data_IF_963278534604
#
_entry.id   IF_963278534604
#
_cell.length_a   1.000
_cell.length_b   1.000
_cell.length_c   1.000
_cell.angle_alpha   90.00
_cell.angle_beta   90.00
_cell.angle_gamma   90.00
#
_symmetry.space_group_name_H-M   'P 1'
#
loop_
_entity.id
_entity.type
_entity.pdbx_description
1 polymer ?
#
# COMPACT_ATOMS: atom_id res chain seq x y z
N UNK A 1 34.72 37.04 -45.72
CA UNK A 1 33.00 36.46 -45.50
C UNK A 1 33.33 35.52 -44.56
N UNK A 2 32.22 35.82 -43.60
CA UNK A 2 32.15 34.38 -42.42
C UNK A 2 31.03 33.59 -42.43
N UNK A 3 30.61 32.92 -42.76
CA UNK A 3 29.85 31.76 -42.83
C UNK A 3 28.80 31.88 -41.88
N UNK A 4 27.61 32.31 -42.22
CA UNK A 4 26.29 32.13 -41.03
C UNK A 4 26.12 30.64 -40.96
N UNK A 5 26.35 30.21 -39.16
CA UNK A 5 26.04 28.64 -38.79
C UNK A 5 24.85 29.11 -38.21
N UNK A 6 23.69 28.38 -38.81
CA UNK A 6 22.40 28.52 -38.19
C UNK A 6 22.27 27.86 -36.45
N UNK A 7 21.66 28.32 -35.86
CA UNK A 7 21.68 27.97 -34.54
C UNK A 7 21.01 26.31 -34.41
N UNK A 8 21.60 25.41 -34.25
CA UNK A 8 20.69 23.69 -33.58
C UNK A 8 19.98 24.48 -32.99
N UNK A 9 18.78 24.32 -33.40
CA UNK A 9 17.64 24.19 -32.53
C UNK A 9 16.83 23.25 -31.67
N UNK A 10 18.07 23.17 -30.54
CA UNK A 10 18.18 22.36 -29.32
C UNK A 10 16.73 22.60 -28.63
N UNK A 11 16.07 21.65 -29.28
CA UNK A 11 14.05 21.52 -29.39
C UNK A 11 14.66 20.18 -28.24
N UNK A 12 14.69 20.49 -26.90
CA UNK A 12 14.82 18.99 -25.84
C UNK A 12 13.50 17.99 -26.38
N UNK A 13 14.00 17.18 -26.98
CA UNK A 13 12.95 15.94 -27.10
C UNK A 13 13.39 15.12 -25.83
N UNK A 14 13.35 15.68 -24.45
CA UNK A 14 13.11 15.27 -23.31
C UNK A 14 11.97 15.48 -22.97
N UNK A 15 10.57 14.77 -23.34
CA UNK A 15 9.69 14.52 -23.00
C UNK A 15 10.41 14.22 -21.46
N UNK A 16 10.19 15.04 -20.30
CA UNK A 16 10.89 14.50 -19.11
C UNK A 16 9.33 13.10 -18.75
N UNK A 17 10.32 11.83 -18.74
CA UNK A 17 9.76 10.87 -18.41
C UNK A 17 9.94 10.50 -16.81
N UNK A 18 9.77 11.62 -16.32
CA UNK A 18 10.39 11.65 -14.78
C UNK A 18 9.56 12.42 -13.90
N UNK A 19 8.14 11.37 -13.74
CA UNK A 19 7.02 12.27 -12.83
C UNK A 19 6.18 11.01 -12.27
N UNK A 20 6.21 9.77 -13.17
CA UNK A 20 4.88 8.78 -12.48
C UNK A 20 5.43 7.43 -12.71
N UNK A 21 6.86 6.96 -12.69
CA UNK A 21 7.48 5.63 -12.53
C UNK A 21 6.93 4.99 -11.55
N UNK A 22 5.56 4.41 -11.79
CA UNK A 22 5.63 3.52 -10.20
C UNK A 22 6.56 1.96 -10.36
N UNK A 23 6.92 1.49 -9.82
CA UNK A 23 7.87 0.78 -9.32
C UNK A 23 7.02 -0.51 -8.94
N UNK A 24 6.66 -0.88 -10.33
CA UNK A 24 5.52 -2.48 -9.95
C UNK A 24 6.56 -3.42 -9.13
N UNK A 25 8.13 -3.78 -9.21
CA UNK A 25 8.60 -4.10 -8.55
C UNK A 25 8.70 -4.36 -6.70
N UNK A 26 8.64 -2.90 -6.49
CA UNK A 26 8.42 -2.16 -5.43
C UNK A 26 7.27 -2.35 -4.28
N UNK A 27 6.29 -2.19 -5.32
CA UNK A 27 5.16 -2.25 -4.80
C UNK A 27 4.65 -3.72 -4.22
N UNK A 28 4.84 -4.54 -5.42
CA UNK A 28 4.67 -6.39 -4.87
C UNK A 28 4.79 -6.55 -3.68
N UNK A 29 6.28 -6.41 -3.65
CA UNK A 29 7.15 -6.32 -2.42
C UNK A 29 6.60 -6.42 -0.80
N UNK A 30 5.91 -4.74 -1.37
CA UNK A 30 5.81 -3.99 -0.57
C UNK A 30 4.40 -4.58 0.34
N UNK A 31 3.32 -4.72 -1.06
CA UNK A 31 2.09 -5.04 -0.98
C UNK A 31 1.98 -6.92 0.24
N UNK A 32 3.37 -7.64 -0.25
CA UNK A 32 3.32 -8.96 0.44
C UNK A 32 3.64 -8.98 1.67
N UNK A 33 4.54 -8.14 2.05
CA UNK A 33 5.55 -7.57 3.61
C UNK A 33 4.12 -7.24 4.13
N UNK A 34 2.98 -6.40 4.12
CA UNK A 34 2.06 -5.87 4.51
C UNK A 34 0.88 -6.88 4.81
N UNK A 35 0.70 -7.32 3.47
CA UNK A 35 -0.43 -8.69 3.96
C UNK A 35 0.32 -9.20 4.98
N UNK A 36 0.96 -9.95 4.87
CA UNK A 36 1.81 -10.92 5.39
C UNK A 36 1.95 -10.56 7.08
N UNK A 37 2.32 -9.17 7.45
CA UNK A 37 2.51 -8.91 8.67
C UNK A 37 0.70 -8.55 9.42
N UNK A 38 0.29 -7.83 8.59
CA UNK A 38 -1.02 -8.17 9.05
C UNK A 38 -1.60 -9.35 9.35
N UNK A 39 -1.74 -10.38 8.50
CA UNK A 39 -2.55 -11.35 8.53
C UNK A 39 -1.99 -11.87 9.58
N UNK A 40 -0.23 -11.72 10.60
CA UNK A 40 0.68 -12.56 11.40
C UNK A 40 -0.16 -12.11 12.79
N UNK A 41 -0.39 -10.58 12.69
CA UNK A 41 -1.03 -10.11 13.64
C UNK A 41 -2.46 -10.02 13.74
N UNK A 42 -3.21 -10.53 13.28
CA UNK A 42 -4.60 -10.99 13.25
C UNK A 42 -4.69 -12.24 13.75
N UNK A 43 -3.83 -12.95 13.19
CA UNK A 43 -3.62 -14.87 14.03
C UNK A 43 -3.43 -15.07 15.47
N UNK A 44 -3.22 -13.85 16.44
CA UNK A 44 -3.38 -14.58 17.91
C UNK A 44 -4.39 -14.14 18.81
N UNK A 45 -5.31 -15.51 18.75
CA UNK A 45 -6.70 -14.98 19.21
C UNK A 45 -6.63 -14.05 20.43
N UNK A 46 -5.92 -14.44 21.69
CA UNK A 46 -5.65 -13.27 22.40
C UNK A 46 -5.37 -11.74 22.47
N UNK A 47 -4.68 -11.19 21.43
CA UNK A 47 -4.35 -9.94 21.06
C UNK A 47 -5.44 -9.62 19.68
N UNK A 48 -6.18 -9.92 19.05
CA UNK A 48 -7.20 -9.87 17.98
C UNK A 48 -8.16 -8.31 18.16
N UNK A 49 -8.48 -8.04 19.42
CA UNK A 49 -9.30 -6.89 19.61
C UNK A 49 -7.98 -5.61 19.76
N UNK A 50 -6.84 -5.24 19.40
CA UNK A 50 -6.16 -4.67 19.88
C UNK A 50 -5.36 -4.65 18.45
N UNK A 51 -4.53 -6.05 18.29
CA UNK A 51 -3.51 -5.90 17.22
C UNK A 51 -4.36 -6.23 16.27
N UNK A 52 -5.88 -6.30 16.29
CA UNK A 52 -6.39 -6.98 14.72
C UNK A 52 -6.35 -5.62 14.09
N UNK A 53 -7.43 -4.03 14.81
CA UNK A 53 -6.62 -2.77 14.09
C UNK A 53 -5.87 -2.46 13.64
N UNK A 54 -4.61 -3.14 14.23
CA UNK A 54 -2.93 -2.14 14.38
C UNK A 54 -2.44 -2.87 13.61
N UNK A 55 -2.70 -4.44 13.08
CA UNK A 55 -2.05 -4.95 11.80
C UNK A 55 -1.63 -3.99 9.96
N UNK A 56 -2.70 -3.93 9.81
CA UNK A 56 -2.91 -2.71 8.56
C UNK A 56 -1.67 -1.81 8.96
N UNK A 57 -1.85 -1.31 10.10
CA UNK A 57 -1.02 0.16 10.34
C UNK A 57 0.78 -0.46 10.45
N UNK A 58 0.92 -1.27 10.99
CA UNK A 58 2.30 -2.06 11.55
C UNK A 58 2.55 -2.81 10.16
N UNK A 59 1.90 -3.31 9.39
CA UNK A 59 2.06 -3.80 8.23
C UNK A 59 2.81 -2.78 6.86
N UNK A 60 1.89 -2.09 6.41
CA UNK A 60 2.03 -0.81 5.87
C UNK A 60 3.38 -0.13 6.38
N UNK A 61 3.40 -0.13 7.31
CA UNK A 61 4.64 1.11 7.93
C UNK A 61 6.15 0.27 7.90
N UNK A 62 6.01 -0.94 7.72
CA UNK A 62 7.60 -1.76 7.69
C UNK A 62 7.69 -1.88 6.53
N UNK A 63 6.24 -1.97 5.62
CA UNK A 63 6.57 -2.73 4.27
C UNK A 63 7.14 -0.97 3.44
N UNK A 64 6.45 0.08 3.83
CA UNK A 64 6.92 1.51 3.28
C UNK A 64 8.40 1.90 3.54
N UNK A 65 8.50 1.59 4.95
CA UNK A 65 9.93 1.77 5.31
C UNK A 65 11.20 1.02 4.54
N UNK A 66 10.71 -0.12 4.73
CA UNK A 66 11.26 -1.44 3.64
C UNK A 66 11.77 -1.22 2.43
N UNK A 67 10.84 -0.91 1.79
CA UNK A 67 10.93 -0.44 0.49
C UNK A 67 11.12 1.08 0.12
N UNK A 68 10.90 1.95 0.58
CA UNK A 68 11.32 3.39 0.88
C UNK A 68 10.16 4.07 0.15
N UNK A 69 8.40 3.59 -0.11
CA UNK A 69 7.55 3.82 -1.16
C UNK A 69 7.44 5.55 -1.19
N UNK A 70 7.59 5.77 -2.38
CA UNK A 70 6.95 6.99 -2.38
C UNK A 70 5.50 7.20 -2.46
N UNK A 71 4.84 8.61 -2.15
CA UNK A 71 3.71 8.41 -2.16
C UNK A 71 2.08 8.11 -2.90
N UNK A 72 2.34 7.98 -4.36
CA UNK A 72 1.48 7.38 -5.37
C UNK A 72 1.70 5.96 -5.23
N UNK A 73 2.92 5.35 -4.91
CA UNK A 73 3.11 4.06 -4.53
C UNK A 73 2.44 3.23 -3.32
N UNK A 74 2.05 4.41 -2.74
CA UNK A 74 1.79 3.76 -1.44
C UNK A 74 0.79 3.83 -1.11
N UNK A 75 -0.01 4.76 -2.04
CA UNK A 75 -1.44 4.34 -2.28
C UNK A 75 -1.92 3.01 -3.11
N UNK A 76 -1.07 2.86 -4.43
CA UNK A 76 -1.34 1.75 -4.80
C UNK A 76 -1.24 0.11 -3.89
N UNK A 77 -0.50 0.61 -2.60
CA UNK A 77 -0.04 -0.57 -1.93
C UNK A 77 -1.66 -0.59 -1.08
N UNK A 78 -2.16 0.51 -0.53
CA UNK A 78 -3.65 0.55 0.10
C UNK A 78 -4.47 0.29 -1.09
N UNK A 79 -4.52 0.04 -1.86
CA UNK A 79 -5.85 -0.41 -3.12
C UNK A 79 -5.72 -1.99 -2.75
N UNK A 80 -4.30 -2.09 -3.19
CA UNK A 80 -3.94 -3.69 -2.80
C UNK A 80 -4.24 -4.23 -1.87
N UNK A 81 -4.14 -3.37 -0.65
CA UNK A 81 -4.38 -4.29 0.59
C UNK A 81 -6.16 -4.19 0.50
N UNK A 82 -6.47 -3.53 0.51
CA UNK A 82 -8.29 -3.58 0.22
C UNK A 82 -8.79 -4.61 -0.70
N UNK A 83 -7.92 -4.94 -1.96
CA UNK A 83 -8.81 -5.77 -2.31
C UNK A 83 -8.32 -7.21 -2.05
N UNK A 84 -7.21 -7.09 -1.33
CA UNK A 84 -6.59 -8.45 -0.94
C UNK A 84 -6.85 -9.30 0.43
N UNK A 85 -7.19 -8.44 1.17
CA UNK A 85 -7.52 -8.40 2.74
C UNK A 85 -9.00 -7.95 3.21
N UNK A 86 -8.74 -6.83 2.75
CA UNK A 86 -10.36 -5.78 3.39
C UNK A 86 -11.33 -6.42 2.60
N UNK A 87 -11.80 -6.55 1.39
CA UNK A 87 -12.79 -6.89 1.08
C UNK A 87 -13.29 -8.71 1.26
N UNK A 88 -11.86 -9.44 1.32
CA UNK A 88 -12.01 -10.79 1.26
C UNK A 88 -12.48 -11.41 2.71
N UNK A 89 -11.85 -10.38 3.90
CA UNK A 89 -12.06 -11.00 5.51
C UNK A 89 -12.87 -11.58 6.07
N UNK A 90 -14.20 -10.99 5.92
CA UNK A 90 -15.44 -11.10 6.14
C UNK A 90 -15.96 -12.39 5.63
N UNK A 91 -16.05 -13.17 4.26
CA UNK A 91 -16.03 -14.01 3.59
C UNK A 91 -15.40 -15.10 4.11
N UNK A 92 -13.23 -14.93 4.09
CA UNK A 92 -13.20 -15.95 5.13
C UNK A 92 -12.96 -16.33 6.83
N UNK A 93 -13.52 -15.52 6.97
CA UNK A 93 -13.91 -15.29 8.55
C UNK A 93 -14.86 -16.25 8.89
N UNK A 94 -16.39 -15.61 7.97
CA UNK A 94 -17.38 -17.07 7.81
C UNK A 94 -17.15 -17.94 7.29
N UNK A 95 -15.95 -18.68 6.61
CA UNK A 95 -15.55 -19.91 5.81
C UNK A 95 -14.88 -20.61 7.05
N UNK A 96 -14.86 -19.77 7.98
CA UNK A 96 -13.59 -20.70 8.96
C UNK A 96 -14.61 -20.75 10.09
N UNK A 97 -15.76 -20.30 10.27
CA UNK A 97 -16.95 -20.36 11.13
C UNK A 97 -16.04 -19.58 12.26
N UNK A 98 -15.25 -18.28 12.29
CA UNK A 98 -15.29 -17.68 13.52
C UNK A 98 -16.21 -16.29 13.90
N UNK A 99 -17.06 -16.26 12.21
CA UNK A 99 -18.25 -15.16 12.78
C UNK A 99 -19.62 -15.95 12.66
N UNK A 100 -20.41 -16.03 13.54
CA UNK A 100 -21.55 -16.27 13.58
C UNK A 100 -22.42 -16.36 11.77
N UNK A 101 -23.51 -16.94 11.42
CA UNK A 101 -23.93 -16.82 10.45
C UNK A 101 -24.61 -15.37 10.13
N UNK A 102 -23.63 -14.41 9.17
CA UNK A 102 -24.44 -13.52 8.81
C UNK A 102 -25.09 -13.04 7.98
N UNK A 103 -26.11 -12.56 7.29
CA UNK A 103 -26.29 -11.77 6.50
C UNK A 103 -25.88 -11.35 5.13
N UNK A 104 -26.25 -11.76 3.95
CA UNK A 104 -25.33 -10.72 2.82
C UNK A 104 -25.24 -9.33 3.42
N UNK A 105 -25.94 -8.95 3.78
CA UNK A 105 -25.96 -7.17 3.57
C UNK A 105 -24.88 -7.02 4.63
N UNK A 106 -24.54 -7.46 5.87
CA UNK A 106 -23.66 -7.71 6.44
C UNK A 106 -22.63 -7.72 5.89
N UNK A 107 -22.12 -8.65 5.15
CA UNK A 107 -20.77 -9.01 4.37
C UNK A 107 -20.30 -8.16 3.97
N UNK A 108 -21.70 -7.54 2.84
CA UNK A 108 -21.21 -6.49 1.92
C UNK A 108 -20.72 -5.38 2.56
N UNK A 109 -21.71 -4.69 4.33
CA UNK A 109 -21.01 -3.90 5.00
C UNK A 109 -19.67 -4.17 5.32
N UNK A 110 -19.37 -5.36 5.81
CA UNK A 110 -18.15 -5.23 6.62
C UNK A 110 -16.91 -5.45 5.52
N UNK A 111 -17.47 -5.68 4.17
CA UNK A 111 -15.98 -5.95 3.38
C UNK A 111 -16.12 -4.44 2.70
N UNK A 112 -17.01 -3.47 2.76
CA UNK A 112 -16.59 -1.82 2.38
C UNK A 112 -15.91 -1.23 3.48
N UNK A 113 -16.62 -1.74 5.41
CA UNK A 113 -15.51 -0.87 5.93
C UNK A 113 -14.22 -1.43 6.14
N UNK A 114 -13.87 -2.86 5.89
CA UNK A 114 -12.41 -3.59 6.24
C UNK A 114 -11.60 -3.41 4.90
N UNK A 115 -12.43 -2.74 3.56
CA UNK A 115 -11.52 -2.34 2.37
C UNK A 115 -11.20 -1.07 2.54
N UNK A 116 -11.79 -0.10 3.27
CA UNK A 116 -11.54 1.31 3.68
C UNK A 116 -10.52 0.95 4.97
N UNK A 117 -10.97 0.18 6.03
CA UNK A 117 -10.03 0.28 7.27
C UNK A 117 -8.42 -0.56 6.90
N UNK A 118 -8.23 -1.68 6.22
CA UNK A 118 -7.02 -2.06 5.11
C UNK A 118 -6.10 -1.29 4.48
N UNK A 119 -6.68 -0.62 3.85
CA UNK A 119 -6.91 -0.05 2.46
C UNK A 119 -6.47 1.36 2.95
N UNK A 120 -6.73 2.52 3.72
CA UNK A 120 -6.99 3.28 4.13
C UNK A 120 -5.50 3.58 5.56
N UNK A 121 -5.13 2.80 6.41
CA UNK A 121 -4.38 2.60 7.48
C UNK A 121 -2.81 2.23 6.56
N UNK A 122 -3.28 1.06 5.73
CA UNK A 122 -2.03 0.03 5.47
C UNK A 122 -1.76 1.38 4.33
N UNK A 123 -2.35 1.66 3.79
CA UNK A 123 -1.65 2.96 2.36
C UNK A 123 -1.01 3.94 3.22
N UNK A 124 -1.69 4.38 4.52
CA UNK A 124 -1.15 5.60 4.96
C UNK A 124 0.22 5.79 5.53
N UNK A 125 0.08 4.58 6.39
CA UNK A 125 1.16 3.81 6.81
C UNK A 125 2.49 3.58 6.34
N UNK A 126 2.37 2.70 4.95
CA UNK A 126 3.18 2.72 4.13
C UNK A 126 4.19 3.87 3.76
N UNK A 127 2.71 5.02 3.46
CA UNK A 127 3.60 6.38 3.23
C UNK A 127 4.64 7.20 3.69
N UNK A 128 3.71 6.99 5.13
CA UNK A 128 4.71 7.20 6.60
C UNK A 128 5.93 6.82 6.34
N UNK A 129 6.04 5.21 6.73
CA UNK A 129 6.89 4.17 6.58
C UNK A 129 8.30 4.84 5.28
N UNK A 130 7.43 4.89 4.11
CA UNK A 130 8.85 5.08 3.06
C UNK A 130 9.11 6.91 3.30
N UNK A 131 8.40 7.42 4.13
CA UNK A 131 9.23 8.62 4.11
C UNK A 131 9.77 8.77 4.86
N UNK A 132 9.79 8.28 6.39
CA UNK A 132 11.04 8.10 7.30
C UNK A 132 12.24 8.00 7.16
N UNK A 133 12.07 6.16 5.98
CA UNK A 133 13.43 5.48 5.58
C UNK A 133 14.34 6.76 3.87
N UNK A 134 13.15 7.38 3.74
CA UNK A 134 13.87 8.68 3.14
C UNK A 134 14.43 9.50 3.16
N UNK A 135 14.49 10.02 4.74
CA UNK A 135 14.70 10.58 5.64
C UNK A 135 16.36 10.80 6.13
N UNK A 136 16.29 9.28 6.45
CA UNK A 136 17.07 8.46 7.11
C UNK A 136 18.62 8.49 6.01
N UNK A 137 18.41 8.46 5.28
CA UNK A 137 19.60 8.75 4.00
C UNK A 137 20.19 9.85 3.62
N UNK A 138 20.57 10.45 4.41
CA UNK A 138 21.83 11.60 4.07
C UNK A 138 22.74 11.28 2.77
N UNK A 139 22.87 11.86 1.87
CA UNK A 139 23.55 12.03 0.42
C UNK A 139 24.96 12.20 1.13
#
# INVERSE_FOLDING_TARGET
MRAFRPAASNVPTGIAEGSIIVSWSRIIKATAIAVVISIICLLPPGIHFVSGPLGPLIGGYFAGSRTRLRPSEAAVVGLLMALLVGIPAPIVLRELNILPPIETIAIVFFSAVGALYFGGLGGIAAGLGGRAAQREQPS
#
